data_IF_774024844528
#
_entry.id   IF_774024844528
#
_cell.length_a   1.000
_cell.length_b   1.000
_cell.length_c   1.000
_cell.angle_alpha   90.00
_cell.angle_beta   90.00
_cell.angle_gamma   90.00
#
_symmetry.space_group_name_H-M   'P 1'
#
loop_
_entity.id
_entity.type
_entity.pdbx_description
1 polymer ?
#
# COMPACT_ATOMS: atom_id res chain seq x y z
N UNK A 1 -4.51 4.17 3.59
CA UNK A 1 -4.76 3.91 4.87
C UNK A 1 -3.71 3.63 5.65
N UNK A 2 -3.82 1.99 4.95
CA UNK A 2 -3.40 1.09 6.39
C UNK A 2 -1.81 1.65 5.98
N UNK A 3 -0.85 1.66 5.05
CA UNK A 3 0.21 2.08 5.00
C UNK A 3 0.83 3.41 5.63
N UNK A 4 0.28 4.20 5.81
CA UNK A 4 -0.01 5.62 6.48
C UNK A 4 0.14 5.51 8.07
N UNK A 5 -0.93 4.23 8.82
CA UNK A 5 -0.47 3.94 10.26
C UNK A 5 0.31 3.07 10.32
N UNK A 6 1.02 2.13 9.63
CA UNK A 6 2.31 1.42 9.82
C UNK A 6 3.63 2.56 9.56
N UNK A 7 3.44 3.61 9.33
CA UNK A 7 4.71 4.67 9.44
C UNK A 7 4.73 6.23 10.25
N UNK A 8 3.76 5.55 11.14
CA UNK A 8 3.25 6.65 11.96
C UNK A 8 2.30 7.68 11.80
N UNK A 9 2.23 7.65 10.60
CA UNK A 9 1.39 9.07 9.82
C UNK A 9 -0.13 8.89 9.41
N UNK A 10 -0.69 8.40 10.60
CA UNK A 10 -2.41 8.23 10.25
C UNK A 10 -2.86 9.30 9.67
N UNK A 11 -2.77 10.76 9.57
CA UNK A 11 -3.43 11.19 8.43
C UNK A 11 -2.95 11.31 7.27
N UNK A 12 -2.06 10.62 6.72
CA UNK A 12 -1.23 11.45 5.47
C UNK A 12 -1.64 10.11 4.30
N UNK A 13 -3.06 9.53 4.70
CA UNK A 13 -3.31 8.50 3.54
C UNK A 13 -3.62 8.94 2.01
N UNK A 14 -3.78 10.34 1.89
CA UNK A 14 -3.87 10.87 0.73
C UNK A 14 -2.27 11.12 0.11
N UNK A 15 -0.99 11.89 1.36
CA UNK A 15 0.06 11.40 0.60
C UNK A 15 0.37 10.63 0.09
N UNK A 16 -0.31 8.98 0.37
CA UNK A 16 0.43 7.71 0.06
C UNK A 16 -0.69 7.44 -1.08
N UNK A 17 -1.71 7.90 -0.99
CA UNK A 17 -1.96 7.43 -2.79
C UNK A 17 -1.11 8.65 -3.88
N UNK A 18 -0.81 10.11 -3.74
CA UNK A 18 -0.44 10.37 -4.31
C UNK A 18 1.23 9.84 -4.88
N UNK A 19 2.22 9.53 -4.19
CA UNK A 19 3.09 8.65 -4.50
C UNK A 19 2.91 7.61 -4.91
N UNK A 20 1.82 6.77 -5.11
CA UNK A 20 1.48 5.41 -5.23
C UNK A 20 1.28 5.84 -7.19
N UNK A 21 0.47 6.63 -7.18
CA UNK A 21 -0.13 7.73 -8.56
C UNK A 21 1.45 7.69 -9.47
N UNK A 22 2.16 8.63 -8.44
CA UNK A 22 3.35 9.01 -9.30
C UNK A 22 4.59 8.16 -9.20
N UNK A 23 4.67 7.30 -8.67
CA UNK A 23 5.06 6.03 -9.23
C UNK A 23 4.70 5.32 -10.48
N UNK A 24 3.40 4.72 -10.48
CA UNK A 24 2.75 3.97 -11.47
C UNK A 24 2.80 5.22 -12.69
N UNK A 25 3.35 6.15 -12.89
CA UNK A 25 3.89 6.70 -13.93
C UNK A 25 5.63 6.88 -14.01
N UNK A 26 6.50 6.38 -13.46
CA UNK A 26 7.49 6.21 -13.23
C UNK A 26 8.40 4.83 -13.32
N UNK A 27 9.43 4.70 -14.24
CA UNK A 27 10.45 3.77 -13.89
C UNK A 27 10.29 3.01 -12.68
N UNK A 28 9.47 3.18 -11.78
CA UNK A 28 10.13 2.74 -10.43
C UNK A 28 10.47 1.40 -10.10
N UNK A 29 11.04 0.98 -9.08
CA UNK A 29 11.66 -0.39 -8.72
C UNK A 29 10.70 -0.90 -7.82
N UNK A 30 10.02 0.39 -6.96
CA UNK A 30 9.12 -0.20 -6.03
C UNK A 30 7.69 -0.85 -6.61
N UNK A 31 7.46 -2.20 -6.08
CA UNK A 31 5.83 -3.03 -6.19
C UNK A 31 5.20 -1.64 -5.28
N UNK A 32 4.94 -0.87 -6.29
CA UNK A 32 3.91 0.40 -6.29
C UNK A 32 2.03 -0.57 -6.87
N UNK A 33 2.47 -1.68 -7.42
CA UNK A 33 1.23 -2.22 -7.93
C UNK A 33 0.40 -2.84 -7.18
N UNK A 34 1.06 -3.16 -5.62
CA UNK A 34 0.68 -3.90 -4.46
C UNK A 34 -0.64 -2.88 -3.59
N UNK A 35 -0.28 -1.84 -3.58
CA UNK A 35 -0.87 -0.46 -3.22
C UNK A 35 -2.37 -0.72 -3.68
N UNK A 36 -3.33 -1.16 -3.35
CA UNK A 36 -4.52 -1.16 -2.92
C UNK A 36 -5.77 -0.41 -2.88
N UNK A 37 -7.09 0.34 -2.94
CA UNK A 37 -7.93 1.19 -1.84
C UNK A 37 -8.42 -0.29 -1.22
N UNK A 38 -8.64 0.53 0.43
CA UNK A 38 -9.29 -0.21 1.19
C UNK A 38 -10.72 -0.82 1.04
N UNK A 39 -10.93 -0.47 0.10
CA UNK A 39 -12.68 -1.30 -0.66
C UNK A 39 -12.43 -2.38 -1.52
N UNK A 40 -10.55 -2.78 -1.86
CA UNK A 40 -10.09 -3.57 -2.51
C UNK A 40 -10.35 -3.49 -4.16
N UNK A 41 -10.53 -2.20 -4.22
CA UNK A 41 -10.94 -1.80 -5.67
C UNK A 41 -9.49 -1.11 -6.28
N UNK A 42 -8.81 -1.90 -7.26
CA UNK A 42 -7.95 -1.49 -7.93
C UNK A 42 -8.26 0.02 -8.56
N UNK A 43 -7.10 0.70 -8.73
CA UNK A 43 -7.16 2.16 -9.19
C UNK A 43 -7.41 1.71 -10.53
N UNK A 44 -8.28 2.95 -11.51
CA UNK A 44 -8.11 3.31 -12.72
C UNK A 44 -7.03 3.27 -13.09
N UNK A 45 -6.53 4.33 -12.91
CA UNK A 45 -5.12 4.69 -13.17
C UNK A 45 -3.68 3.56 -13.18
N UNK A 46 -3.29 3.13 -14.44
CA UNK A 46 -2.74 1.85 -14.72
C UNK A 46 -3.12 0.70 -14.38
N UNK A 47 -4.60 0.51 -14.60
CA UNK A 47 -5.19 -0.83 -14.28
C UNK A 47 -4.69 -2.08 -14.77
N UNK A 48 -4.87 -2.19 -16.07
CA UNK A 48 -4.44 -3.21 -16.50
C UNK A 48 -3.13 -3.49 -16.54
N UNK A 49 -1.96 -2.93 -16.47
CA UNK A 49 -0.65 -3.17 -16.09
C UNK A 49 -0.74 -4.20 -14.71
N UNK A 50 -1.42 -3.01 -13.95
CA UNK A 50 -1.46 -3.31 -12.38
C UNK A 50 -2.26 -4.73 -12.22
N UNK A 51 -3.13 -5.14 -12.94
CA UNK A 51 -3.69 -6.04 -12.96
C UNK A 51 -2.75 -7.23 -13.57
N UNK A 52 -2.35 -7.50 -14.58
CA UNK A 52 -1.12 -8.57 -15.28
C UNK A 52 -0.11 -8.64 -14.15
N UNK A 53 0.15 -7.09 -13.55
CA UNK A 53 1.26 -7.72 -12.57
C UNK A 53 1.32 -8.63 -11.25
N UNK A 54 -0.28 -8.51 -11.25
CA UNK A 54 -0.65 -9.10 -9.99
C UNK A 54 -1.48 -10.43 -10.27
N UNK A 55 -1.73 -10.37 -10.95
CA UNK A 55 -1.88 -12.03 -11.94
C UNK A 55 -0.83 -12.49 -11.98
N UNK A 56 0.00 -12.21 -12.60
CA UNK A 56 1.78 -12.93 -12.26
C UNK A 56 2.12 -13.12 -11.16
N UNK A 57 1.72 -12.43 -10.92
CA UNK A 57 1.65 -12.49 -8.69
C UNK A 57 1.19 -14.04 -7.87
N UNK A 58 0.20 -14.64 -8.59
CA UNK A 58 -1.02 -15.46 -8.19
C UNK A 58 -2.18 -14.90 -7.65
N UNK A 59 -2.47 -13.19 -7.39
CA UNK A 59 -3.63 -12.81 -6.98
C UNK A 59 -4.68 -12.87 -7.89
N UNK A 60 -5.64 -13.04 -6.93
CA UNK A 60 -7.00 -12.90 -8.25
C UNK A 60 -7.61 -11.75 -7.93
N UNK A 61 -7.72 -11.10 -8.99
CA UNK A 61 -8.45 -9.94 -9.58
C UNK A 61 -9.35 -10.15 -10.52
N UNK A 62 -10.99 -9.99 -9.81
CA UNK A 62 -12.29 -9.87 -10.29
C UNK A 62 -13.05 -8.63 -10.56
N UNK A 63 -13.50 -8.98 -11.81
CA UNK A 63 -14.43 -7.54 -11.95
C UNK A 63 -16.04 -7.44 -11.16
N UNK A 64 -15.60 -6.68 -10.62
CA UNK A 64 -16.95 -6.26 -10.07
C UNK A 64 -18.53 -5.98 -10.87
N UNK A 65 -19.26 -5.58 -9.58
CA UNK A 65 -20.79 -5.47 -10.37
C UNK A 65 -20.87 -4.17 -11.38
N UNK A 66 -20.08 -3.27 -11.34
CA UNK A 66 -19.83 -1.86 -12.48
C UNK A 66 -18.59 -1.72 -13.09
N UNK A 67 -17.89 -2.90 -13.49
CA UNK A 67 -17.06 -3.09 -14.00
C UNK A 67 -15.88 -2.73 -13.57
N UNK A 68 -15.43 -2.64 -12.21
CA UNK A 68 -14.46 -2.35 -11.46
C UNK A 68 -13.41 -3.09 -10.90
N UNK A 69 -12.18 -3.78 -11.35
CA UNK A 69 -11.56 -4.32 -10.95
C UNK A 69 -11.24 -4.35 -9.64
N UNK A 70 -11.53 -5.52 -9.03
CA UNK A 70 -11.24 -5.53 -7.55
C UNK A 70 -10.27 -7.09 -6.75
N UNK A 71 -9.88 -7.12 -5.37
CA UNK A 71 -9.18 -7.56 -4.47
C UNK A 71 -9.80 -8.49 -3.38
N UNK A 72 -9.68 -9.38 -3.04
CA UNK A 72 -10.04 -9.92 -2.14
C UNK A 72 -8.83 -10.10 -1.05
N UNK A 73 -8.84 -9.19 0.16
CA UNK A 73 -7.83 -9.23 1.29
C UNK A 73 -7.61 -10.45 2.05
N UNK A 74 -8.88 -11.15 2.24
CA UNK A 74 -9.16 -12.48 2.75
C UNK A 74 -7.81 -13.20 2.39
N UNK A 75 -7.52 -13.44 1.39
CA UNK A 75 -6.50 -14.33 0.49
C UNK A 75 -4.98 -13.82 0.60
N UNK A 76 -4.93 -12.64 0.31
CA UNK A 76 -3.65 -11.70 0.00
C UNK A 76 -3.04 -10.37 0.56
N UNK A 77 -4.26 -10.11 1.63
CA UNK A 77 -3.84 -9.26 2.40
C UNK A 77 -2.88 -8.99 3.53
N UNK A 78 -2.17 -7.95 3.50
CA UNK A 78 -0.98 -8.06 4.56
C UNK A 78 -1.07 -6.65 5.51
N UNK A 79 -1.12 -7.44 6.66
CA UNK A 79 -1.75 -6.72 7.97
C UNK A 79 -0.76 -7.30 8.77
N UNK A 80 0.67 -6.43 9.19
CA UNK A 80 0.84 -6.62 10.34
C UNK A 80 0.45 -6.39 11.66
N UNK A 81 0.96 -6.70 12.64
CA UNK A 81 0.22 -6.43 13.99
C UNK A 81 1.37 -4.55 14.11
N UNK A 82 0.31 -4.02 14.95
CA UNK A 82 1.36 -2.71 15.33
C UNK A 82 2.55 -3.30 16.07
N UNK A 83 3.24 -2.11 15.49
CA UNK A 83 4.68 -2.45 16.54
C UNK A 83 5.27 -3.79 15.78
N UNK A 84 5.40 -4.63 14.70
CA UNK A 84 6.08 -5.59 13.86
C UNK A 84 7.31 -5.31 13.84
N UNK A 85 7.52 -4.12 13.43
CA UNK A 85 8.59 -3.12 12.61
C UNK A 85 8.91 -2.17 13.41
N UNK A 86 10.33 -1.62 13.32
CA UNK A 86 10.81 -0.82 14.37
C UNK A 86 10.52 0.93 13.42
N UNK A 87 9.74 1.68 13.90
CA UNK A 87 9.49 2.59 12.64
C UNK A 87 10.30 4.15 13.24
N UNK A 88 10.72 4.88 12.31
CA UNK A 88 11.66 6.17 12.50
C UNK A 88 11.17 7.30 13.64
N UNK A 89 10.10 6.77 14.41
CA UNK A 89 9.60 7.15 15.69
C UNK A 89 10.01 6.88 16.59
N UNK A 90 10.11 5.37 16.30
CA UNK A 90 10.85 4.86 17.64
C UNK A 90 12.66 5.21 17.53
N UNK A 91 12.85 5.63 16.56
CA UNK A 91 14.30 5.43 16.41
C UNK A 91 14.99 7.11 17.06
N UNK A 92 13.50 8.39 16.98
CA UNK A 92 13.97 9.58 17.49
C UNK A 92 13.46 9.32 18.85
N UNK A 93 12.78 8.56 19.33
CA UNK A 93 12.54 8.47 21.29
C UNK A 93 13.58 7.86 21.28
N UNK A 94 14.49 6.80 20.98
CA UNK A 94 15.83 5.99 21.37
C UNK A 94 16.61 7.29 21.55
N UNK A 95 17.20 7.95 20.11
CA UNK A 95 17.88 9.53 20.31
C UNK A 95 17.86 10.30 21.18
N UNK A 96 16.71 10.79 22.01
CA UNK A 96 16.60 11.56 23.20
C UNK A 96 16.67 11.09 24.68
N UNK A 97 16.37 9.52 24.28
CA UNK A 97 16.79 9.36 25.89
C UNK A 97 18.51 8.69 26.15
N UNK A 98 19.38 8.51 25.13
CA UNK A 98 20.70 8.82 24.95
C UNK A 98 21.26 9.59 25.31
N UNK A 99 20.78 10.88 24.73
CA UNK A 99 21.02 12.44 24.79
C UNK A 99 20.96 13.06 26.24
N UNK A 100 20.36 12.35 27.00
CA UNK A 100 20.07 12.72 28.55
C UNK A 100 20.73 12.21 29.22
#
# INVERSE_FOLDING_TARGET
>A
GHIAKLVGRPKSARQVKLAVEMMSHTSSKLPWYRVVSTSGIVSAHGSSRQQSILESEGVDVRTGSYGELRIDFTSCGWFPSPGAFHTDSDIESDLEDWAS
#
